data_IF_351977205692
#
_entry.id   IF_351977205692
#
_cell.length_a   1.000
_cell.length_b   1.000
_cell.length_c   1.000
_cell.angle_alpha   90.00
_cell.angle_beta   90.00
_cell.angle_gamma   90.00
#
_symmetry.space_group_name_H-M   'P 1'
#
loop_
_entity.id
_entity.type
_entity.pdbx_description
1 polymer ?
#
# COMPACT_ATOMS: atom_id res chain seq x y z
N UNK A 1 -14.08 10.65 -20.84
CA UNK A 1 -13.81 9.22 -20.70
C UNK A 1 -12.94 8.94 -19.77
N UNK A 2 -13.25 8.20 -19.07
CA UNK A 2 -11.80 8.04 -17.69
C UNK A 2 -10.97 6.55 -19.02
N UNK A 3 -9.96 7.37 -18.15
CA UNK A 3 -8.58 6.45 -18.79
C UNK A 3 -7.37 6.50 -17.86
N UNK A 4 -6.63 5.31 -17.55
CA UNK A 4 -6.09 5.20 -16.67
C UNK A 4 -4.50 4.61 -17.77
N UNK A 5 -3.23 5.05 -17.90
CA UNK A 5 -2.44 4.43 -18.37
C UNK A 5 -1.25 4.47 -17.92
N UNK A 6 -0.34 3.72 -18.18
CA UNK A 6 1.29 3.86 -17.48
C UNK A 6 2.15 4.30 -18.05
N UNK A 7 3.13 5.11 -18.05
CA UNK A 7 4.20 5.98 -18.76
C UNK A 7 5.80 5.83 -17.95
N UNK A 8 6.56 5.65 -18.97
CA UNK A 8 8.05 5.66 -18.16
C UNK A 8 8.51 6.78 -18.70
N UNK A 9 8.99 7.37 -17.91
CA UNK A 9 10.17 8.90 -17.95
C UNK A 9 11.17 8.99 -16.91
N UNK A 10 12.10 9.88 -17.42
CA UNK A 10 13.36 10.13 -16.88
C UNK A 10 13.39 11.72 -16.54
N UNK A 11 13.95 11.71 -15.26
CA UNK A 11 14.73 13.15 -14.88
C UNK A 11 16.34 13.06 -14.11
N UNK A 12 16.42 14.10 -14.82
CA UNK A 12 18.10 14.31 -14.17
C UNK A 12 18.30 14.85 -12.72
N UNK A 13 18.77 14.03 -11.62
CA UNK A 13 18.61 14.87 -10.07
C UNK A 13 20.01 13.99 -10.15
N UNK A 14 21.28 14.98 -9.71
CA UNK A 14 22.30 14.66 -8.92
C UNK A 14 21.71 14.39 -7.53
N UNK A 15 23.01 13.13 -7.25
CA UNK A 15 22.89 12.62 -5.51
C UNK A 15 22.50 13.52 -4.96
N UNK A 16 22.92 14.87 -4.44
CA UNK A 16 22.66 15.98 -3.78
C UNK A 16 21.50 16.73 -3.85
N UNK A 17 20.39 16.50 -4.71
CA UNK A 17 19.34 16.87 -5.10
C UNK A 17 17.70 15.69 -4.58
N UNK A 18 18.54 14.65 -4.29
CA UNK A 18 17.84 13.11 -4.03
C UNK A 18 16.89 13.20 -3.21
N UNK A 19 16.08 14.17 -3.08
CA UNK A 19 15.08 14.40 -1.95
C UNK A 19 13.78 14.21 -2.82
N UNK A 20 12.62 13.98 -1.78
CA UNK A 20 11.54 14.11 -2.44
C UNK A 20 10.86 15.14 -3.33
N UNK A 21 11.43 16.07 -2.44
CA UNK A 21 10.78 17.82 -2.56
C UNK A 21 11.24 18.19 -4.45
N UNK A 22 13.18 17.93 -4.33
CA UNK A 22 13.09 18.43 -5.59
C UNK A 22 13.43 17.58 -6.76
N UNK A 23 12.67 15.88 -6.16
CA UNK A 23 12.43 14.60 -7.53
C UNK A 23 10.94 15.28 -7.77
N UNK A 24 9.90 15.66 -6.90
CA UNK A 24 8.51 15.74 -7.53
C UNK A 24 8.13 17.06 -8.21
N UNK A 25 9.40 18.37 -7.80
CA UNK A 25 9.54 19.65 -8.63
C UNK A 25 9.27 18.78 -9.96
N UNK A 26 10.80 18.60 -10.38
CA UNK A 26 11.56 17.76 -11.64
C UNK A 26 10.54 16.93 -12.73
N UNK A 27 9.35 16.48 -11.83
CA UNK A 27 8.32 15.37 -12.36
C UNK A 27 7.56 16.80 -12.76
N UNK A 28 6.91 17.71 -12.14
CA UNK A 28 6.12 18.21 -12.22
C UNK A 28 6.44 18.99 -13.70
N UNK A 29 7.58 19.63 -14.01
CA UNK A 29 8.07 20.22 -15.43
C UNK A 29 8.20 19.32 -16.00
N UNK A 30 7.72 18.22 -16.26
CA UNK A 30 7.60 17.22 -17.88
C UNK A 30 6.06 17.80 -18.02
N UNK A 31 6.08 17.38 -19.17
CA UNK A 31 4.65 17.51 -20.03
C UNK A 31 4.23 16.25 -20.01
N UNK A 32 3.93 15.52 -18.37
CA UNK A 32 3.53 14.42 -18.29
C UNK A 32 1.62 14.32 -17.78
N UNK A 33 0.96 13.25 -18.89
CA UNK A 33 -0.77 13.80 -19.11
C UNK A 33 -1.35 13.18 -17.70
N UNK A 34 -2.21 13.77 -17.94
CA UNK A 34 -3.25 13.73 -16.28
C UNK A 34 -2.57 13.97 -14.99
N UNK A 35 -3.50 13.09 -13.84
CA UNK A 35 -3.42 13.07 -12.51
C UNK A 35 -2.20 11.89 -12.35
N UNK A 36 -0.93 11.87 -11.46
CA UNK A 36 -0.17 10.97 -10.79
C UNK A 36 -0.83 9.99 -9.85
N UNK A 37 -1.33 8.79 -9.76
CA UNK A 37 -1.48 7.94 -9.20
C UNK A 37 -0.82 6.75 -8.49
N UNK A 38 0.25 6.13 -8.62
CA UNK A 38 1.37 6.02 -8.54
C UNK A 38 2.67 6.03 -9.03
N UNK A 39 3.71 5.89 -8.61
CA UNK A 39 4.98 6.26 -9.21
C UNK A 39 5.95 5.86 -8.24
N UNK A 40 6.86 4.86 -9.56
CA UNK A 40 7.63 3.91 -8.60
C UNK A 40 9.18 4.23 -9.56
N UNK A 41 10.13 4.25 -9.04
CA UNK A 41 11.69 4.56 -9.20
C UNK A 41 11.98 3.18 -9.72
N UNK A 42 12.32 3.00 -11.12
CA UNK A 42 12.71 2.04 -11.72
C UNK A 42 14.01 1.42 -12.14
N UNK A 43 14.97 2.64 -11.92
CA UNK A 43 15.81 2.92 -12.60
C UNK A 43 16.74 3.69 -11.76
N UNK A 44 18.35 3.44 -11.65
CA UNK A 44 19.37 4.64 -11.58
C UNK A 44 20.13 4.92 -11.92
N UNK A 45 20.84 5.52 -12.86
CA UNK A 45 22.00 5.30 -13.92
C UNK A 45 23.00 6.82 -13.74
N UNK A 46 23.87 6.88 -13.06
CA UNK A 46 24.48 8.25 -12.79
C UNK A 46 23.72 9.25 -11.96
N UNK A 47 23.60 10.73 -12.90
CA UNK A 47 22.39 11.32 -12.45
C UNK A 47 21.37 11.23 -13.06
N UNK A 48 20.76 10.49 -13.72
CA UNK A 48 19.47 9.61 -14.12
C UNK A 48 18.83 9.40 -13.32
N UNK A 49 17.32 9.65 -12.98
CA UNK A 49 16.51 8.26 -12.31
C UNK A 49 15.13 8.14 -13.54
N UNK A 50 15.14 6.64 -13.35
CA UNK A 50 13.55 6.29 -14.12
C UNK A 50 12.57 6.23 -13.49
N UNK A 51 11.52 6.22 -14.11
CA UNK A 51 10.17 6.36 -12.76
C UNK A 51 9.22 5.62 -14.00
N UNK A 52 8.98 4.36 -13.41
CA UNK A 52 7.29 4.15 -14.18
C UNK A 52 6.40 5.46 -13.43
N UNK A 53 5.30 5.63 -13.75
CA UNK A 53 4.10 6.23 -13.26
C UNK A 53 2.82 5.91 -14.18
N UNK A 54 1.71 5.29 -13.17
CA UNK A 54 0.11 5.66 -13.83
C UNK A 54 -0.69 6.72 -13.49
N UNK A 55 -1.03 7.24 -14.41
CA UNK A 55 -2.19 8.18 -14.69
C UNK A 55 -3.02 7.65 -14.52
N UNK A 56 -4.12 8.59 -14.39
CA UNK A 56 -6.10 8.86 -14.78
C UNK A 56 -6.24 10.39 -15.60
N UNK A 57 -6.23 10.16 -16.32
CA UNK A 57 -7.61 11.15 -17.16
C UNK A 57 -8.96 11.17 -16.50
N UNK A 58 -9.57 12.41 -16.15
CA UNK A 58 -10.80 12.01 -16.04
C UNK A 58 -11.39 13.54 -15.40
N UNK A 59 -12.67 13.63 -16.28
CA UNK A 59 -13.57 14.87 -15.71
C UNK A 59 -13.32 15.60 -14.01
N UNK A 60 -13.82 14.47 -13.48
CA UNK A 60 -13.54 14.38 -11.60
C UNK A 60 -12.29 15.15 -11.26
N UNK A 61 -12.43 15.87 -10.09
CA UNK A 61 -11.45 16.41 -9.29
C UNK A 61 -10.79 15.46 -8.41
N UNK A 62 -9.19 15.17 -7.77
CA UNK A 62 -9.07 14.76 -7.16
C UNK A 62 -9.52 15.24 -5.43
N UNK A 63 -9.67 14.55 -5.00
CA UNK A 63 -10.01 14.52 -3.10
C UNK A 63 -9.04 15.01 -2.36
N UNK A 64 -7.82 14.57 -2.51
CA UNK A 64 -6.61 14.90 -1.97
C UNK A 64 -5.55 15.75 -2.61
N UNK A 65 -4.59 16.06 -2.05
CA UNK A 65 -3.37 16.69 -3.04
C UNK A 65 -2.71 16.03 -4.00
N UNK A 66 -1.93 16.69 -4.90
CA UNK A 66 -1.41 15.64 -5.82
C UNK A 66 -0.32 15.05 -4.94
N UNK A 67 0.21 13.36 -5.26
CA UNK A 67 1.50 12.68 -4.88
C UNK A 67 3.19 13.66 -4.96
N UNK A 68 2.76 14.95 -6.28
CA UNK A 68 4.06 15.78 -6.77
C UNK A 68 3.99 16.44 -5.16
N UNK A 69 2.83 16.81 -4.33
CA UNK A 69 2.58 17.87 -3.27
C UNK A 69 3.45 17.30 -1.77
N UNK A 70 4.15 17.71 -0.95
CA UNK A 70 4.96 17.77 -0.14
C UNK A 70 4.63 18.79 0.86
N UNK A 71 3.78 18.45 2.05
CA UNK A 71 3.68 19.63 3.65
C UNK A 71 4.44 19.02 4.67
N UNK A 72 5.60 19.93 4.72
CA UNK A 72 6.27 19.13 6.08
C UNK A 72 5.91 19.85 7.60
N UNK A 73 6.02 18.42 8.48
CA UNK A 73 5.79 18.48 9.28
C UNK A 73 5.98 19.91 10.47
N UNK A 74 4.96 20.17 11.01
CA UNK A 74 5.41 21.70 11.80
C UNK A 74 5.99 21.28 13.02
N UNK A 75 5.92 19.92 13.88
CA UNK A 75 6.00 19.46 14.81
C UNK A 75 6.20 18.12 15.16
N UNK A 76 7.27 17.10 15.97
CA UNK A 76 6.64 15.84 16.08
C UNK A 76 6.11 15.64 17.44
N UNK A 77 5.13 14.71 17.65
CA UNK A 77 4.69 14.11 18.70
C UNK A 77 4.82 12.52 18.64
N UNK A 78 5.58 11.80 19.35
CA UNK A 78 5.37 10.33 19.73
C UNK A 78 4.41 10.18 20.36
N UNK A 79 3.71 10.90 20.32
CA UNK A 79 2.36 10.36 21.35
C UNK A 79 0.79 10.97 20.24
N UNK A 80 0.28 9.43 19.99
CA UNK A 80 0.14 7.78 19.63
C UNK A 80 2.05 7.88 19.09
N UNK A 81 2.79 6.67 19.85
CA UNK A 81 4.21 6.04 18.63
C UNK A 81 3.42 5.37 17.62
N UNK A 82 3.35 6.05 16.13
CA UNK A 82 2.74 5.41 15.06
C UNK A 82 4.30 4.79 14.56
N UNK A 83 4.22 3.53 14.18
CA UNK A 83 5.16 3.16 12.83
C UNK A 83 4.24 3.10 11.50
N UNK A 84 4.80 3.37 10.25
CA UNK A 84 4.88 3.14 8.88
C UNK A 84 5.14 1.21 8.31
N UNK A 85 4.53 0.57 8.17
CA UNK A 85 4.98 -0.66 7.87
C UNK A 85 4.89 -1.05 6.33
N UNK A 86 5.55 -0.40 5.46
CA UNK A 86 5.33 -1.07 3.67
C UNK A 86 5.99 -2.23 3.49
N UNK A 87 5.11 -2.71 2.61
CA UNK A 87 5.75 -4.16 1.80
C UNK A 87 4.70 -4.16 0.49
N UNK A 88 5.82 -3.59 -0.27
CA UNK A 88 5.80 -3.57 -1.75
C UNK A 88 4.84 -4.60 -2.44
N UNK A 89 3.77 -4.36 -3.26
CA UNK A 89 3.29 -5.38 -4.15
C UNK A 89 3.74 -5.65 -5.19
N UNK A 90 3.84 -6.14 -6.39
CA UNK A 90 4.12 -6.77 -7.45
C UNK A 90 5.72 -6.49 -8.19
N UNK A 91 6.46 -6.36 -6.41
CA UNK A 91 7.79 -6.49 -6.67
C UNK A 91 8.80 -7.70 -6.52
N UNK A 92 7.76 -8.52 -5.82
CA UNK A 92 8.49 -10.17 -5.24
C UNK A 92 9.45 -9.55 -4.19
N UNK A 93 8.11 -9.39 -2.83
CA UNK A 93 9.10 -9.18 -1.84
C UNK A 93 9.37 -10.51 -1.31
N UNK A 94 10.38 -10.62 -0.57
CA UNK A 94 10.40 -12.31 0.08
C UNK A 94 9.57 -12.78 1.52
N UNK A 95 8.87 -11.15 2.31
CA UNK A 95 7.73 -11.57 2.82
C UNK A 95 6.74 -10.50 2.26
N UNK A 96 5.71 -10.94 2.69
CA UNK A 96 4.88 -10.23 1.92
C UNK A 96 4.54 -9.87 0.55
N UNK A 97 5.26 -11.09 -0.53
CA UNK A 97 5.25 -10.92 -1.79
C UNK A 97 4.05 -12.25 -2.62
N UNK A 98 3.32 -13.03 -1.29
CA UNK A 98 2.21 -13.45 -1.41
C UNK A 98 1.06 -13.54 -0.48
N UNK A 99 -0.08 -13.56 -0.43
CA UNK A 99 -1.40 -13.48 -0.26
C UNK A 99 -1.37 -13.67 1.70
N UNK A 100 -0.81 -12.02 2.23
CA UNK A 100 -1.05 -12.06 3.25
C UNK A 100 -0.09 -12.75 4.40
N UNK A 101 1.23 -13.60 3.43
CA UNK A 101 2.49 -14.30 4.42
C UNK A 101 3.19 -13.03 5.14
N UNK A 102 2.56 -12.00 5.40
CA UNK A 102 3.51 -10.58 6.15
C UNK A 102 2.70 -10.83 7.37
N UNK A 103 1.58 -11.10 7.57
CA UNK A 103 0.61 -10.62 8.69
C UNK A 103 1.43 -10.87 10.07
N UNK A 104 2.34 -11.83 10.17
CA UNK A 104 2.87 -12.15 11.52
C UNK A 104 3.81 -11.41 11.66
N UNK A 105 4.81 -10.34 10.81
CA UNK A 105 5.57 -9.76 10.96
C UNK A 105 4.98 -8.51 11.14
N UNK A 106 4.19 -8.13 10.37
CA UNK A 106 2.80 -7.33 11.09
C UNK A 106 2.86 -6.79 12.11
N UNK A 107 2.10 -8.11 12.79
CA UNK A 107 1.20 -8.40 13.96
C UNK A 107 2.65 -8.25 15.20
N UNK A 108 3.80 -8.55 14.61
CA UNK A 108 5.27 -8.34 15.64
C UNK A 108 5.36 -6.90 15.88
N UNK A 109 5.77 -5.97 14.42
CA UNK A 109 5.88 -4.75 14.78
C UNK A 109 4.85 -3.76 15.19
N UNK A 110 3.45 -4.34 15.00
CA UNK A 110 2.62 -3.49 15.75
C UNK A 110 2.32 -3.79 17.23
N UNK A 111 2.78 -5.35 17.80
CA UNK A 111 3.06 -5.37 19.08
C UNK A 111 4.29 -4.05 19.93
N UNK A 112 4.79 -3.26 19.12
CA UNK A 112 5.83 -2.71 19.78
C UNK A 112 5.56 -0.96 18.91
N UNK A 113 4.59 -1.05 18.61
CA UNK A 113 4.00 0.62 18.72
C UNK A 113 2.63 0.49 19.12
N UNK A 114 1.50 2.04 19.36
CA UNK A 114 0.39 2.39 19.74
C UNK A 114 -0.35 2.15 18.47
N UNK A 115 -0.17 2.57 17.27
CA UNK A 115 -0.68 1.89 16.15
C UNK A 115 0.56 1.95 14.83
N UNK A 116 0.28 0.53 14.29
CA UNK A 116 0.98 -0.04 12.68
C UNK A 116 -0.20 0.81 11.69
N UNK A 117 0.50 1.59 10.41
CA UNK A 117 0.16 1.64 9.58
C UNK A 117 0.57 0.81 8.30
N UNK A 118 -0.43 -0.08 7.37
CA UNK A 118 0.38 -0.72 6.59
C UNK A 118 -0.83 -1.08 5.32
N UNK A 119 -0.01 -1.27 4.43
CA UNK A 119 -0.63 -1.68 2.97
C UNK A 119 -2.01 -3.10 3.34
N UNK A 120 -2.82 -3.28 2.47
CA UNK A 120 -3.52 -4.46 2.24
C UNK A 120 -2.72 -5.96 2.30
N UNK A 121 -2.05 -5.49 1.29
CA UNK A 121 -1.46 -7.13 1.19
C UNK A 121 -0.95 -7.84 1.98
N UNK A 122 -0.22 -6.36 3.10
CA UNK A 122 0.15 -7.41 4.20
C UNK A 122 -0.34 -7.84 5.44
N UNK A 123 -1.41 -8.37 5.14
CA UNK A 123 -2.39 -8.67 6.17
C UNK A 123 -3.93 -9.31 5.68
N UNK A 124 -4.15 -9.50 3.99
CA UNK A 124 -5.07 -10.09 3.75
C UNK A 124 -5.06 -11.09 2.83
N UNK A 125 -5.27 -12.27 3.33
CA UNK A 125 -4.99 -13.75 2.72
C UNK A 125 -6.16 -14.10 2.08
N UNK A 126 -7.02 -14.06 1.13
CA UNK A 126 -8.17 -14.24 0.40
C UNK A 126 -9.16 -14.31 1.32
N UNK A 127 -9.33 -15.76 2.34
CA UNK A 127 -10.60 -15.72 3.72
C UNK A 127 -9.69 -15.56 4.79
N UNK A 128 -8.99 -15.34 4.95
CA UNK A 128 -7.82 -15.33 6.33
C UNK A 128 -7.61 -14.06 6.55
N UNK A 129 -8.06 -13.80 7.69
CA UNK A 129 -7.37 -12.40 8.49
C UNK A 129 -7.18 -12.56 9.72
N UNK A 130 -6.24 -12.00 10.01
CA UNK A 130 -5.23 -11.76 11.24
C UNK A 130 -4.17 -10.92 12.08
N UNK A 131 -5.21 -9.12 11.26
CA UNK A 131 -4.63 -8.19 11.81
C UNK A 131 -4.65 -8.03 13.03
N UNK A 132 -3.75 -7.32 13.93
CA UNK A 132 -4.08 -7.12 15.09
C UNK A 132 -4.95 -5.62 15.52
N UNK A 133 -5.73 -5.45 16.17
CA UNK A 133 -6.74 -4.30 16.48
C UNK A 133 -5.72 -2.87 16.27
N UNK A 134 -4.81 -2.83 16.64
CA UNK A 134 -4.30 -1.97 16.38
C UNK A 134 -3.53 -1.65 15.02
N UNK A 135 -3.35 -2.37 14.28
CA UNK A 135 -3.23 -2.26 12.92
C UNK A 135 -4.09 -1.46 12.03
N UNK A 136 -3.62 -0.30 11.17
CA UNK A 136 -4.60 0.50 10.72
C UNK A 136 -4.54 0.25 9.15
N UNK A 137 -5.36 -0.47 8.79
CA UNK A 137 -5.60 -0.75 7.37
C UNK A 137 -5.46 0.51 6.56
N UNK A 138 -4.47 0.61 5.52
CA UNK A 138 -4.85 2.00 4.29
C UNK A 138 -4.14 1.50 3.28
N UNK A 139 -4.93 1.67 2.27
CA UNK A 139 -4.20 1.30 0.77
C UNK A 139 -2.98 2.59 0.66
N UNK A 140 -2.17 1.78 -0.27
CA UNK A 140 -0.50 2.67 -0.86
C UNK A 140 -0.84 3.84 -0.81
N UNK A 141 -1.46 4.25 -2.03
CA UNK A 141 -1.62 5.82 -2.16
C UNK A 141 -2.22 6.81 -0.71
N UNK A 142 -3.38 6.41 -0.21
CA UNK A 142 -3.70 7.37 0.81
C UNK A 142 -2.05 7.14 1.78
N UNK A 143 -1.16 5.76 2.18
CA UNK A 143 0.15 5.51 3.41
C UNK A 143 1.12 6.76 2.22
N UNK A 144 0.96 7.21 1.05
CA UNK A 144 2.02 7.96 0.76
C UNK A 144 1.14 9.46 0.90
N UNK A 145 0.17 10.18 0.78
CA UNK A 145 -0.73 11.19 1.20
C UNK A 145 -0.39 11.44 2.93
N UNK A 146 -0.35 10.10 3.56
CA UNK A 146 -0.01 10.76 4.94
C UNK A 146 1.36 11.04 5.36
N UNK A 147 2.23 10.17 4.50
CA UNK A 147 3.85 10.60 4.64
C UNK A 147 4.26 12.38 3.89
N UNK A 148 3.36 12.28 2.72
CA UNK A 148 3.78 13.41 2.64
C UNK A 148 2.84 14.68 3.52
N UNK A 149 2.36 14.47 4.06
CA UNK A 149 1.77 15.20 5.18
C UNK A 149 0.19 15.99 4.94
N UNK A 150 0.07 15.32 3.61
CA UNK A 150 -1.19 15.59 2.97
C UNK A 150 -2.49 15.44 3.45
N UNK A 151 -2.44 14.25 4.31
CA UNK A 151 -3.54 13.86 4.79
C UNK A 151 -3.32 13.49 6.63
N UNK A 152 -4.57 13.41 7.28
CA UNK A 152 -4.51 13.14 8.67
C UNK A 152 -5.08 11.78 8.42
N UNK A 153 -5.35 10.60 9.50
CA UNK A 153 -6.12 9.54 9.90
C UNK A 153 -6.96 9.71 11.19
N UNK A 154 -7.76 8.89 11.52
CA UNK A 154 -8.40 8.66 12.35
C UNK A 154 -8.82 7.30 12.99
N UNK A 155 -8.41 6.79 13.22
CA UNK A 155 -8.38 5.40 13.97
C UNK A 155 -10.02 5.53 14.48
N UNK A 156 -10.46 3.72 13.82
CA UNK A 156 -11.79 3.74 14.04
C UNK A 156 -11.86 2.56 13.22
N UNK A 157 -13.15 1.78 14.33
CA UNK A 157 -13.60 1.16 13.28
C UNK A 157 -14.80 1.70 12.04
N UNK A 158 -14.82 0.69 11.35
CA UNK A 158 -15.78 0.75 10.16
C UNK A 158 -17.11 0.05 10.48
N UNK A 159 -18.50 0.83 10.62
CA UNK A 159 -20.13 0.62 10.80
C UNK A 159 -20.61 -0.01 9.62
N UNK A 160 -20.01 0.73 8.52
CA UNK A 160 -20.43 0.47 7.18
C UNK A 160 -19.81 0.30 5.90
N UNK A 161 -19.67 -0.96 5.53
CA UNK A 161 -18.65 -1.59 4.11
C UNK A 161 -19.78 -1.69 2.73
N UNK A 162 -18.97 -0.50 1.87
CA UNK A 162 -19.76 -0.85 0.64
C UNK A 162 -18.75 -1.92 -0.36
N UNK A 163 -19.70 -2.64 -0.96
CA UNK A 163 -19.11 -3.66 -1.84
C UNK A 163 -19.60 -3.37 -3.58
N UNK A 164 -18.67 -3.34 -4.20
CA UNK A 164 -18.61 -3.13 -5.70
C UNK A 164 -18.28 -4.15 -6.58
N UNK A 165 -18.86 -5.29 -7.23
CA UNK A 165 -18.64 -6.28 -7.56
C UNK A 165 -18.52 -6.00 -9.23
N UNK A 166 -17.61 -6.38 -9.85
CA UNK A 166 -17.77 -6.12 -11.50
C UNK A 166 -18.72 -7.01 -11.81
N UNK A 167 -19.72 -7.23 -13.13
CA UNK A 167 -20.89 -7.82 -13.39
C UNK A 167 -19.95 -8.93 -14.02
N UNK A 168 -20.23 -10.21 -13.50
CA UNK A 168 -18.97 -11.46 -14.13
C UNK A 168 -19.95 -11.88 -15.29
N UNK A 169 -19.23 -12.70 -16.31
CA UNK A 169 -19.55 -12.95 -17.33
C UNK A 169 -20.27 -14.77 -16.92
N UNK A 170 -20.65 -14.74 -15.46
CA UNK A 170 -21.02 -16.16 -15.23
C UNK A 170 -21.77 -15.85 -13.89
N UNK A 171 -23.32 -15.95 -13.57
CA UNK A 171 -23.92 -15.70 -12.43
C UNK A 171 -23.44 -16.66 -11.13
N UNK A 172 -22.77 -17.69 -11.64
CA UNK A 172 -22.48 -18.38 -10.38
C UNK A 172 -21.34 -17.64 -9.52
N UNK A 173 -20.42 -17.18 -10.35
CA UNK A 173 -19.40 -15.90 -9.32
C UNK A 173 -19.89 -14.87 -9.02
N UNK A 174 -20.70 -14.16 -9.14
CA UNK A 174 -22.04 -13.00 -8.71
C UNK A 174 -22.68 -13.53 -7.26
N UNK A 175 -23.23 -14.89 -7.65
CA UNK A 175 -23.76 -15.83 -6.79
C UNK A 175 -22.79 -16.29 -5.21
N UNK A 176 -21.76 -16.49 -5.87
CA UNK A 176 -20.43 -17.01 -4.69
C UNK A 176 -19.79 -15.56 -3.97
N UNK A 177 -19.96 -14.21 -4.60
CA UNK A 177 -19.65 -13.28 -3.68
C UNK A 177 -20.48 -12.65 -2.93
N UNK A 178 -22.06 -13.09 -3.62
CA UNK A 178 -23.07 -12.65 -2.78
C UNK A 178 -22.94 -13.55 -1.51
N UNK A 179 -23.36 -14.69 -1.47
CA UNK A 179 -22.83 -15.84 -0.62
C UNK A 179 -21.51 -15.58 0.42
N UNK A 180 -20.15 -14.86 0.15
CA UNK A 180 -19.29 -14.69 0.90
C UNK A 180 -19.85 -13.06 1.80
N UNK A 181 -20.12 -12.69 1.44
CA UNK A 181 -20.94 -11.13 1.74
C UNK A 181 -21.80 -11.38 2.31
N UNK A 182 -23.22 -12.09 2.30
CA UNK A 182 -24.03 -12.64 3.66
C UNK A 182 -23.40 -13.57 4.44
N UNK A 183 -22.25 -14.55 4.31
CA UNK A 183 -21.78 -15.05 4.94
C UNK A 183 -21.01 -14.40 6.24
N UNK A 184 -20.28 -13.18 6.03
CA UNK A 184 -19.54 -12.00 6.70
C UNK A 184 -20.74 -11.19 7.43
N UNK A 185 -21.84 -10.68 6.92
CA UNK A 185 -22.91 -10.46 7.72
C UNK A 185 -23.57 -11.53 8.54
N UNK A 186 -23.83 -12.15 8.60
CA UNK A 186 -24.68 -13.74 9.25
C UNK A 186 -23.43 -13.98 10.18
N UNK A 187 -22.89 -14.42 10.13
CA UNK A 187 -21.63 -15.02 11.32
C UNK A 187 -20.51 -13.52 11.65
N UNK A 188 -20.18 -12.97 10.77
CA UNK A 188 -19.54 -11.47 11.13
C UNK A 188 -19.80 -10.63 11.86
N UNK A 189 -21.36 -10.55 11.84
CA UNK A 189 -21.77 -9.02 12.12
C UNK A 189 -21.99 -7.89 11.53
N UNK A 190 -21.27 -7.89 9.91
CA UNK A 190 -20.54 -6.72 9.36
C UNK A 190 -21.98 -6.44 8.49
N UNK A 191 -21.89 -4.71 8.85
CA UNK A 191 -22.85 -4.59 7.72
C UNK A 191 -22.21 -4.25 6.43
N UNK A 192 -22.83 -4.14 5.65
CA UNK A 192 -22.34 -4.36 4.26
C UNK A 192 -23.63 -3.74 3.41
N UNK A 193 -23.10 -2.43 3.29
CA UNK A 193 -24.48 -1.83 2.49
C UNK A 193 -23.83 -0.54 1.98
N UNK A 194 -24.03 -0.16 0.46
CA UNK A 194 -24.51 -0.74 -1.01
C UNK A 194 -23.76 -1.77 -0.68
N UNK A 195 -24.43 -2.78 -1.99
CA UNK A 195 -24.01 -3.67 -2.70
C UNK A 195 -24.24 -3.40 -4.00
N UNK A 196 -23.34 -3.09 -4.66
CA UNK A 196 -23.28 -2.37 -5.90
C UNK A 196 -23.04 -3.74 -7.28
N UNK A 197 -23.55 -3.97 -8.28
CA UNK A 197 -23.30 -4.86 -9.54
C UNK A 197 -23.18 -3.28 -10.21
N UNK A 198 -21.74 -3.60 -11.03
CA UNK A 198 -21.47 -2.96 -12.59
C UNK A 198 -22.38 -2.85 -13.28
N UNK A 199 -22.92 -1.99 -14.24
CA UNK A 199 -23.62 -1.84 -15.32
C UNK A 199 -22.96 -2.93 -16.63
N UNK A 200 -21.44 -2.62 -16.83
CA UNK A 200 -20.80 -3.51 -17.68
C UNK A 200 -19.23 -3.65 -17.25
N UNK A 201 -18.38 -4.70 -17.87
CA UNK A 201 -17.59 -4.98 -17.51
C UNK A 201 -15.94 -3.90 -17.40
N UNK A 202 -15.36 -4.14 -16.13
CA UNK A 202 -13.98 -3.33 -15.68
C UNK A 202 -13.08 -4.36 -15.48
N UNK A 203 -12.80 -4.15 -17.72
CA UNK A 203 -11.57 -5.44 -18.08
C UNK A 203 -10.35 -5.13 -17.54
N UNK A 204 -9.61 -5.72 -16.97
CA UNK A 204 -8.40 -5.22 -16.03
C UNK A 204 -7.21 -6.62 -16.61
N UNK A 205 -6.39 -6.11 -17.70
CA UNK A 205 -5.10 -6.93 -17.42
C UNK A 205 -4.16 -7.00 -17.34
N UNK A 206 -3.30 -7.69 -16.51
CA UNK A 206 -2.70 -7.65 -15.43
C UNK A 206 -1.57 -8.50 -16.48
N UNK A 207 0.02 -7.33 -16.72
CA UNK A 207 0.62 -7.26 -17.04
C UNK A 207 2.34 -7.38 -16.54
N UNK A 208 3.43 -7.82 -17.13
CA UNK A 208 4.99 -7.08 -16.05
C UNK A 208 5.08 -5.98 -17.07
N UNK A 209 5.59 -4.71 -16.74
CA UNK A 209 6.19 -3.96 -17.25
C UNK A 209 8.03 -4.29 -17.82
N UNK A 210 8.55 -3.41 -18.78
CA UNK A 210 9.76 -3.49 -19.12
C UNK A 210 11.38 -3.99 -18.19
N UNK A 211 10.34 -3.21 -16.44
CA UNK A 211 11.59 -3.32 -15.54
C UNK A 211 11.09 -4.94 -14.76
N UNK A 212 10.21 -5.40 -15.46
CA UNK A 212 9.40 -7.19 -14.71
C UNK A 212 8.78 -6.88 -13.40
N UNK A 213 8.48 -5.96 -12.84
CA UNK A 213 7.37 -5.78 -11.75
C UNK A 213 5.58 -5.17 -12.77
N UNK A 214 4.82 -6.21 -11.60
CA UNK A 214 3.43 -6.09 -12.21
C UNK A 214 2.71 -4.56 -12.02
N UNK A 215 1.99 -4.47 -13.56
CA UNK A 215 1.35 -3.46 -13.96
C UNK A 215 -0.06 -4.22 -14.63
N UNK A 216 -0.98 -3.42 -15.08
CA UNK A 216 -2.41 -3.39 -15.68
C UNK A 216 -2.37 -2.51 -16.79
N UNK A 217 -3.11 -2.73 -17.76
CA UNK A 217 -3.89 -1.61 -18.50
C UNK A 217 -5.45 -2.08 -18.44
N UNK A 218 -6.22 -1.11 -18.56
CA UNK A 218 -7.54 -0.84 -17.87
C UNK A 218 -8.58 -0.38 -19.39
N UNK A 219 -9.78 -1.14 -18.80
CA UNK A 219 -11.06 -0.78 -19.85
C UNK A 219 -11.83 -0.51 -18.82
N UNK A 220 -13.44 0.17 -19.04
CA UNK A 220 -14.55 0.03 -18.59
C UNK A 220 -14.21 1.29 -17.13
N UNK A 221 -13.30 1.67 -16.96
CA UNK A 221 -13.16 2.70 -15.77
C UNK A 221 -14.59 3.46 -15.52
N UNK A 222 -14.76 4.05 -16.29
CA UNK A 222 -16.18 4.64 -16.42
C UNK A 222 -17.33 4.11 -15.61
N UNK A 223 -17.54 2.36 -16.05
CA UNK A 223 -17.92 1.82 -15.36
C UNK A 223 -18.52 1.71 -14.06
N UNK A 224 -16.63 1.71 -13.40
CA UNK A 224 -16.33 1.15 -12.03
C UNK A 224 -17.00 2.75 -10.79
N UNK A 225 -16.54 4.09 -12.03
CA UNK A 225 -16.34 5.46 -11.71
C UNK A 225 -17.87 5.73 -11.62
N UNK A 226 -19.28 4.69 -11.81
CA UNK A 226 -20.30 5.04 -11.53
C UNK A 226 -20.78 4.31 -10.60
N UNK A 227 -20.05 3.56 -10.34
CA UNK A 227 -20.59 2.23 -8.83
C UNK A 227 -20.06 3.21 -7.88
N UNK A 228 -18.94 3.65 -7.71
CA UNK A 228 -18.72 4.31 -6.78
C UNK A 228 -19.11 6.16 -6.43
N UNK A 229 -19.49 6.68 -7.52
CA UNK A 229 -20.57 7.87 -7.28
C UNK A 229 -21.78 6.86 -6.73
N UNK A 230 -22.37 5.95 -6.51
CA UNK A 230 -23.45 5.43 -5.50
C UNK A 230 -23.04 5.01 -4.37
N UNK A 231 -22.03 4.46 -4.22
CA UNK A 231 -21.03 4.34 -3.05
C UNK A 231 -21.24 5.63 -2.14
N UNK A 232 -20.48 6.85 -2.97
CA UNK A 232 -20.50 8.26 -2.49
C UNK A 232 -21.89 8.88 -2.06
N UNK A 233 -23.04 8.57 -2.43
CA UNK A 233 -24.17 9.28 -2.03
C UNK A 233 -24.65 7.97 -0.88
N UNK A 234 -23.94 7.41 -0.61
CA UNK A 234 -24.20 6.06 0.78
C UNK A 234 -23.94 6.89 2.23
N UNK A 235 -23.58 6.27 3.43
CA UNK A 235 -23.38 6.43 4.18
C UNK A 235 -22.18 5.46 4.72
N UNK A 236 -21.30 4.65 3.60
CA UNK A 236 -20.17 4.00 3.36
C UNK A 236 -19.11 5.06 3.03
N UNK A 237 -17.92 4.50 3.83
CA UNK A 237 -16.44 5.29 3.93
C UNK A 237 -15.24 4.07 3.85
N UNK A 238 -15.60 3.04 3.33
CA UNK A 238 -14.83 1.86 3.31
C UNK A 238 -15.48 0.88 1.85
N UNK A 239 -14.28 0.52 1.36
CA UNK A 239 -15.48 -0.01 -0.14
C UNK A 239 -14.30 -1.09 -0.67
N UNK A 240 -15.01 -2.53 -0.71
CA UNK A 240 -14.50 -3.32 -1.54
C UNK A 240 -14.63 -3.11 -2.95
N UNK A 241 -13.30 -3.83 -3.90
CA UNK A 241 -13.76 -3.74 -5.03
C UNK A 241 -13.54 -5.19 -5.75
N UNK A 242 -14.29 -6.13 -6.30
CA UNK A 242 -14.54 -7.31 -6.78
C UNK A 242 -14.56 -7.18 -8.35
N UNK A 243 -13.14 -7.33 -8.60
CA UNK A 243 -13.42 -7.23 -10.52
C UNK A 243 -12.43 -8.23 -10.63
N UNK A 244 -12.38 -8.46 -12.24
CA UNK A 244 -11.91 -9.47 -13.02
C UNK A 244 -10.16 -9.07 -12.88
N UNK A 245 -9.45 -10.24 -12.72
CA UNK A 245 -8.15 -9.74 -13.53
C UNK A 245 -7.55 -10.55 -14.45
N UNK A 246 -7.32 -10.38 -15.45
CA UNK A 246 -7.01 -11.07 -16.37
C UNK A 246 -5.24 -11.69 -16.77
N UNK A 247 -4.84 -12.95 -16.28
CA UNK A 247 -3.43 -13.10 -15.80
C UNK A 247 -3.17 -14.08 -17.46
N UNK A 248 -1.96 -14.17 -18.22
CA UNK A 248 -2.25 -15.35 -18.77
C UNK A 248 -1.93 -16.59 -18.53
N UNK A 249 -1.82 -18.05 -18.88
CA UNK A 249 -1.85 -18.92 -17.53
C UNK A 249 -0.88 -19.48 -17.60
N UNK A 250 -0.09 -19.29 -18.34
CA UNK A 250 1.50 -19.93 -18.35
C UNK A 250 2.20 -18.82 -16.90
N UNK A 251 1.81 -17.46 -16.68
CA UNK A 251 2.06 -16.70 -15.50
C UNK A 251 1.65 -16.96 -14.59
N UNK A 252 0.70 -17.54 -14.63
CA UNK A 252 -0.44 -18.27 -13.41
C UNK A 252 0.35 -19.34 -13.06
N UNK A 253 0.15 -20.20 -13.69
CA UNK A 253 1.16 -21.63 -13.59
C UNK A 253 2.71 -21.48 -12.74
N UNK A 254 3.39 -20.34 -13.11
CA UNK A 254 4.25 -20.11 -13.16
C UNK A 254 4.63 -19.65 -11.50
N UNK A 255 3.82 -18.81 -11.05
CA UNK A 255 3.99 -18.02 -9.96
C UNK A 255 3.21 -19.22 -8.75
N UNK A 256 2.03 -19.80 -9.46
CA UNK A 256 1.67 -21.18 -8.25
C UNK A 256 2.32 -22.27 -8.16
N UNK A 257 3.37 -22.45 -9.09
CA UNK A 257 5.17 -23.42 -8.89
C UNK A 257 5.78 -22.56 -8.14
N UNK A 258 6.04 -21.45 -7.36
CA UNK A 258 6.83 -20.95 -6.64
C UNK A 258 7.98 -20.18 -7.72
N UNK A 259 7.89 -20.23 -9.44
CA UNK A 259 8.77 -19.42 -9.84
C UNK A 259 8.99 -17.81 -8.77
N UNK A 260 10.27 -17.79 -9.05
CA UNK A 260 10.99 -16.24 -8.88
C UNK A 260 10.25 -15.18 -9.53
N UNK A 261 9.17 -14.30 -9.83
CA UNK A 261 8.30 -14.00 -10.33
C UNK A 261 7.65 -12.90 -9.32
N UNK A 262 7.33 -11.99 -9.55
CA UNK A 262 6.46 -10.99 -8.64
C UNK A 262 4.88 -11.38 -8.65
N UNK A 263 4.33 -11.06 -8.16
CA UNK A 263 2.84 -11.41 -8.02
C UNK A 263 2.08 -10.59 -9.31
N UNK A 264 1.53 -11.31 -10.00
CA UNK A 264 1.33 -10.76 -11.55
C UNK A 264 -0.32 -9.75 -11.00
N UNK A 265 -0.45 -10.07 -10.15
CA UNK A 265 -2.26 -9.32 -9.58
C UNK A 265 -1.92 -7.49 -8.89
N UNK A 266 -0.87 -7.60 -8.24
CA UNK A 266 -0.58 -6.87 -7.28
C UNK A 266 -0.49 -5.58 -7.88
N UNK A 267 -0.08 -5.41 -9.31
CA UNK A 267 0.26 -4.15 -9.30
C UNK A 267 -1.32 -3.58 -10.47
N UNK A 268 -2.00 -3.80 -10.90
CA UNK A 268 -3.29 -4.27 -11.30
C UNK A 268 -3.76 -3.17 -9.91
N UNK A 269 -4.07 -4.63 -9.12
CA UNK A 269 -4.76 -4.01 -8.00
C UNK A 269 -4.51 -2.74 -7.26
N UNK A 270 -3.71 -2.54 -6.96
CA UNK A 270 -2.86 -1.17 -6.54
C UNK A 270 -3.32 0.34 -7.52
N UNK A 271 -2.78 -0.03 -8.24
CA UNK A 271 -3.42 1.12 -9.80
C UNK A 271 -4.51 1.38 -9.60
N UNK A 272 -5.61 0.55 -9.55
CA UNK A 272 -6.93 0.55 -9.38
C UNK A 272 -7.25 1.49 -7.73
N UNK A 273 -7.01 0.45 -6.91
CA UNK A 273 -7.25 1.00 -5.42
C UNK A 273 -6.64 2.38 -5.54
N UNK A 274 -5.39 3.07 -5.75
CA UNK A 274 -4.92 4.11 -5.74
C UNK A 274 -6.08 5.15 -6.66
N UNK A 275 -6.44 4.45 -7.50
CA UNK A 275 -7.22 5.42 -8.62
C UNK A 275 -8.49 5.78 -7.74
N UNK A 276 -9.06 4.63 -6.84
CA UNK A 276 -10.09 4.95 -6.43
C UNK A 276 -9.99 5.98 -5.17
N UNK A 277 -9.09 5.55 -4.65
CA UNK A 277 -8.86 6.86 -3.00
C UNK A 277 -8.22 8.03 -3.48
N UNK A 278 -7.63 8.27 -4.40
CA UNK A 278 -7.29 9.77 -5.33
C UNK A 278 -8.37 10.76 -5.58
N UNK A 279 -9.83 9.72 -5.74
CA UNK A 279 -10.77 10.75 -6.41
C UNK A 279 -11.94 10.66 -5.21
N UNK A 280 -12.20 9.72 -4.58
CA UNK A 280 -13.17 9.27 -3.60
C UNK A 280 -12.58 9.40 -2.35
N UNK A 281 -13.31 10.20 -1.05
CA UNK A 281 -12.44 10.17 0.16
C UNK A 281 -13.13 8.67 0.76
N UNK A 282 -12.49 7.35 0.36
CA UNK A 282 -13.14 6.13 1.14
C UNK A 282 -11.69 5.83 0.95
N UNK A 283 -11.88 4.57 2.24
CA UNK A 283 -10.49 3.81 2.09
C UNK A 283 -10.77 2.24 1.02
N UNK A 284 -9.92 1.85 0.23
CA UNK A 284 -10.15 0.46 -0.63
C UNK A 284 -9.46 -0.02 -0.31
N UNK A 285 -9.98 -1.56 -0.95
CA UNK A 285 -9.49 -2.99 -0.39
C UNK A 285 -9.65 -3.51 -2.38
N UNK A 286 -9.27 -4.53 -2.66
CA UNK A 286 -9.29 -5.23 -3.81
C UNK A 286 -9.30 -6.28 -3.38
N UNK A 287 -10.48 -7.31 -4.19
CA UNK A 287 -10.03 -8.82 -4.03
C UNK A 287 -10.35 -9.35 -5.92
N UNK A 288 -9.71 -10.49 -6.07
CA UNK A 288 -10.11 -10.73 -7.61
C UNK A 288 -11.54 -11.56 -7.49
N UNK A 289 -12.50 -11.33 -8.76
CA UNK A 289 -13.53 -11.76 -9.12
C UNK A 289 -12.69 -13.03 -10.07
N UNK A 290 -13.21 -14.00 -9.43
CA UNK A 290 -13.21 -15.45 -10.14
C UNK A 290 -13.80 -15.42 -12.02
N UNK A 291 -12.69 -15.67 -12.59
CA UNK A 291 -13.10 -15.99 -14.07
C UNK A 291 -13.41 -17.31 -14.80
N UNK A 292 -12.78 -18.66 -13.95
CA UNK A 292 -13.41 -19.68 -14.06
C UNK A 292 -13.08 -20.42 -13.08
N UNK A 293 -13.56 -21.75 -12.71
CA UNK A 293 -13.93 -22.58 -11.72
C UNK A 293 -12.22 -23.27 -11.46
N UNK A 294 -11.75 -23.62 -12.39
CA UNK A 294 -10.36 -24.17 -12.88
C UNK A 294 -8.93 -22.85 -12.17
N UNK A 295 -9.17 -21.78 -12.11
CA UNK A 295 -8.51 -20.84 -11.94
C UNK A 295 -8.63 -20.99 -10.07
N UNK A 296 -9.28 -21.80 -9.26
CA UNK A 296 -9.75 -21.74 -7.83
C UNK A 296 -8.92 -22.64 -7.54
N UNK A 297 -7.94 -23.55 -8.19
CA UNK A 297 -6.63 -24.82 -7.67
C UNK A 297 -7.44 -25.75 -6.92
N UNK A 298 -8.43 -26.04 -6.83
CA UNK A 298 -9.72 -26.83 -6.09
C UNK A 298 -8.34 -27.86 -5.61
N UNK A 299 -8.20 -28.20 -4.55
CA UNK A 299 -7.37 -30.28 -4.60
C UNK A 299 -5.74 -30.31 -4.67
N UNK A 300 -5.16 -28.69 -5.39
CA UNK A 300 -4.05 -29.03 -5.40
C UNK A 300 -3.24 -28.33 -4.71
N UNK A 301 -1.89 -28.98 -3.90
CA UNK A 301 -0.83 -28.16 -2.98
C UNK A 301 0.24 -27.20 -3.86
N UNK A 302 0.21 -26.20 -3.05
CA UNK A 302 0.51 -25.05 -3.51
C UNK A 302 2.41 -24.44 -2.35
N UNK A 303 2.86 -23.89 -2.71
CA UNK A 303 3.82 -23.03 -1.65
C UNK A 303 2.88 -22.70 -0.57
N UNK A 304 3.48 -23.07 0.60
CA UNK A 304 2.38 -22.75 1.92
C UNK A 304 2.58 -21.24 2.17
N UNK A 305 3.09 -20.54 1.39
CA UNK A 305 2.76 -19.40 1.85
C UNK A 305 1.41 -18.61 1.40
N UNK A 306 1.24 -19.29 -0.08
CA UNK A 306 0.16 -18.75 -0.84
C UNK A 306 -1.00 -20.13 -0.34
N UNK A 307 -1.18 -20.49 0.31
CA UNK A 307 -2.27 -21.44 0.72
C UNK A 307 -3.67 -21.07 1.36
N UNK A 308 -3.62 -19.91 1.88
CA UNK A 308 -4.42 -19.33 1.66
C UNK A 308 -5.54 -18.47 0.15
N UNK A 309 -5.10 -18.77 -0.36
CA UNK A 309 -5.46 -18.25 -1.71
C UNK A 309 -6.44 -19.57 -2.35
N UNK A 310 -5.69 -20.85 -2.13
CA UNK A 310 -6.30 -22.15 -2.71
C UNK A 310 -7.51 -22.54 -1.92
N UNK A 311 -7.71 -22.12 -0.67
CA UNK A 311 -9.33 -22.41 0.03
C UNK A 311 -10.40 -20.94 -0.36
N UNK A 312 -10.00 -20.97 -1.30
CA UNK A 312 -10.58 -19.28 -1.23
C UNK A 312 -11.74 -19.73 -2.85
N UNK A 313 -12.66 -19.09 -2.93
CA UNK A 313 -13.63 -19.06 -4.38
C UNK A 313 -14.02 -17.83 -4.66
N UNK A 314 -13.96 -16.85 -3.64
CA UNK A 314 -14.62 -15.85 -3.76
C UNK A 314 -13.43 -14.54 -3.27
N UNK A 315 -12.49 -14.61 -2.56
CA UNK A 315 -11.22 -13.74 -2.21
C UNK A 315 -11.90 -12.65 -1.38
N UNK A 316 -12.93 -11.94 -1.24
CA UNK A 316 -13.24 -10.94 -0.44
C UNK A 316 -13.46 -10.72 1.05
N UNK A 317 -13.40 -11.98 1.69
CA UNK A 317 -13.73 -12.03 2.86
C UNK A 317 -12.47 -11.36 3.85
N UNK A 318 -11.10 -11.60 3.50
CA UNK A 318 -10.14 -10.74 4.06
C UNK A 318 -9.83 -9.37 4.04
N UNK A 319 -10.43 -8.56 2.64
CA UNK A 319 -10.31 -7.48 2.34
C UNK A 319 -11.52 -7.10 3.06
N UNK A 320 -12.75 -7.61 3.44
CA UNK A 320 -13.45 -6.73 3.79
C UNK A 320 -13.26 -6.30 5.47
N UNK A 321 -12.93 -7.54 6.25
CA UNK A 321 -12.32 -7.94 7.44
C UNK A 321 -11.10 -6.99 7.78
N UNK A 322 -10.38 -6.61 6.86
CA UNK A 322 -9.31 -5.58 6.98
C UNK A 322 -10.09 -4.24 6.93
N UNK A 323 -11.09 -3.78 6.19
CA UNK A 323 -11.70 -3.02 5.79
C UNK A 323 -12.34 -2.02 6.77
N UNK A 324 -12.82 -3.36 7.87
CA UNK A 324 -13.38 -2.72 9.48
C UNK A 324 -12.27 -1.95 9.91
N UNK A 325 -10.96 -2.36 10.12
CA UNK A 325 -9.79 -1.89 10.84
C UNK A 325 -9.06 -0.62 9.79
N UNK A 326 -9.96 -0.07 8.74
CA UNK A 326 -9.23 1.02 7.79
C UNK A 326 -9.86 2.68 8.70
N UNK A 327 -8.47 3.48 8.90
CA UNK A 327 -8.67 4.93 9.44
C UNK A 327 -9.65 5.62 8.67
N UNK A 328 -10.41 6.38 9.51
CA UNK A 328 -11.06 7.28 8.55
C UNK A 328 -10.12 8.57 8.19
N UNK A 329 -9.39 8.65 6.96
CA UNK A 329 -8.97 9.86 5.83
C UNK A 329 -9.57 10.78 6.53
N UNK A 330 -8.85 12.18 6.70
CA UNK A 330 -8.79 12.90 7.04
C UNK A 330 -7.86 14.04 6.05
N UNK A 331 -8.84 15.69 6.13
CA UNK A 331 -7.77 16.88 5.95
C UNK A 331 -7.02 17.49 6.75
N UNK A 332 -5.60 17.48 6.79
CA UNK A 332 -5.01 18.12 8.00
C UNK A 332 -5.64 18.61 8.54
N UNK A 333 -5.85 19.81 7.90
CA UNK A 333 -7.04 20.83 9.13
C UNK A 333 -8.32 20.33 9.14
N UNK A 334 -8.77 19.22 9.18
CA UNK A 334 -10.04 19.11 10.13
C UNK A 334 -10.23 19.00 11.18
N UNK A 335 -11.01 19.72 11.76
CA UNK A 335 -11.56 20.16 13.39
C UNK A 335 -11.43 18.35 14.11
N UNK A 336 -11.23 17.75 15.16
CA UNK A 336 -10.80 16.64 15.42
C UNK A 336 -12.28 16.61 16.90
N UNK A 337 -13.22 15.42 17.32
CA UNK A 337 -14.17 15.14 17.31
C UNK A 337 -13.59 15.17 18.86
N UNK A 338 -14.32 15.58 20.16
CA UNK A 338 -13.73 15.26 21.53
C UNK A 338 -13.51 13.41 21.51
N UNK A 339 -12.70 12.98 21.67
CA UNK A 339 -12.17 11.49 22.16
C UNK A 339 -11.64 11.13 20.74
N UNK A 340 -11.52 11.55 19.68
CA UNK A 340 -11.15 11.22 18.58
C UNK A 340 -9.67 11.32 18.51
N UNK A 341 -8.58 10.91 17.86
CA UNK A 341 -6.70 10.78 17.89
C UNK A 341 -6.35 11.36 16.39
N UNK A 342 -6.47 12.36 16.02
CA UNK A 342 -5.95 12.35 14.46
C UNK A 342 -4.57 12.19 14.66
N UNK A 343 -3.79 10.75 14.25
CA UNK A 343 -2.77 10.61 13.51
C UNK A 343 -2.37 11.15 12.30
N UNK A 344 -1.12 11.89 11.97
CA UNK A 344 -1.29 12.48 11.24
C UNK A 344 0.48 12.30 10.76
N UNK A 345 1.61 12.98 9.68
CA UNK A 345 3.14 12.66 9.65
C UNK A 345 3.74 13.19 11.03
N UNK A 346 3.55 14.03 11.77
CA UNK A 346 3.62 14.82 13.10
C UNK A 346 3.63 13.30 14.00
N UNK A 347 2.64 12.57 14.36
CA UNK A 347 3.22 11.20 14.97
C UNK A 347 3.83 9.58 14.65
N UNK A 348 4.18 10.10 13.38
CA UNK A 348 5.06 8.59 12.43
C UNK A 348 6.49 9.02 13.25
N UNK A 349 6.77 7.69 14.16
CA UNK A 349 8.08 7.86 14.72
C UNK A 349 8.65 6.74 14.15
N UNK A 350 8.54 6.01 13.06
CA UNK A 350 9.58 5.19 12.14
C UNK A 350 8.58 4.92 11.02
N UNK A 351 9.44 4.57 9.91
CA UNK A 351 9.19 3.62 8.86
C UNK A 351 9.90 2.25 8.22
N UNK A 352 8.98 1.22 8.31
CA UNK A 352 9.64 -0.21 8.07
C UNK A 352 9.62 -0.49 6.70
N UNK A 353 10.35 -0.93 5.98
CA UNK A 353 10.31 -1.19 4.67
C UNK A 353 11.06 -1.88 4.19
N UNK A 354 11.53 -2.79 2.44
CA UNK A 354 12.60 -3.73 2.77
C UNK A 354 13.49 -2.78 2.05
N UNK A 355 14.89 -3.05 2.23
CA UNK A 355 15.81 -2.65 2.17
C UNK A 355 16.03 -2.29 0.20
N UNK A 356 15.71 -2.71 -0.57
CA UNK A 356 15.66 -2.99 -1.81
C UNK A 356 14.79 -2.65 -2.34
N UNK A 357 14.33 -1.86 -1.93
CA UNK A 357 12.67 -0.93 -2.53
C UNK A 357 12.95 0.56 -2.28
N UNK A 358 13.80 1.12 -2.06
CA UNK A 358 14.39 2.49 -1.46
C UNK A 358 14.07 3.72 -2.68
N UNK A 359 13.55 4.72 -2.24
CA UNK A 359 13.29 5.92 -3.73
C UNK A 359 12.28 6.33 -4.06
N UNK A 360 11.31 5.44 -3.38
CA UNK A 360 9.83 5.79 -3.41
C UNK A 360 9.42 6.75 -2.66
N UNK A 361 8.07 7.11 -2.79
CA UNK A 361 7.68 8.13 -1.57
C UNK A 361 7.66 8.01 -0.61
N UNK A 362 7.22 6.64 0.09
CA UNK A 362 7.30 6.58 1.71
C UNK A 362 8.33 6.25 2.17
N UNK A 363 9.87 5.81 0.93
CA UNK A 363 11.29 6.13 1.60
C UNK A 363 11.66 7.74 1.22
N UNK A 364 11.38 8.45 0.32
CA UNK A 364 11.88 9.87 0.23
C UNK A 364 11.24 11.01 1.09
N UNK A 365 9.58 11.20 1.01
CA UNK A 365 8.83 11.63 1.87
C UNK A 365 9.32 11.47 3.74
N UNK A 366 9.81 10.42 3.78
CA UNK A 366 10.20 9.67 4.96
C UNK A 366 11.61 11.23 5.64
N UNK A 367 12.36 10.97 4.77
CA UNK A 367 13.70 11.59 5.03
C UNK A 367 13.22 13.17 4.51
N UNK A 368 12.82 13.84 4.29
CA UNK A 368 12.03 14.75 3.81
C UNK A 368 11.36 15.36 5.56
N UNK A 369 10.88 14.88 5.97
CA UNK A 369 9.92 14.53 7.52
C UNK A 369 11.56 14.70 8.45
N UNK A 370 12.25 13.93 8.13
CA UNK A 370 13.09 13.40 9.43
C UNK A 370 12.72 12.22 9.88
N UNK A 371 11.71 11.53 9.67
CA UNK A 371 11.41 10.40 9.99
C UNK A 371 12.21 9.70 9.84
N UNK A 372 12.71 8.97 10.98
CA UNK A 372 13.14 7.52 11.31
C UNK A 372 12.79 6.25 9.91
N UNK A 373 13.98 5.96 9.15
CA UNK A 373 13.57 4.79 8.23
C UNK A 373 14.73 3.52 8.78
N UNK A 374 13.94 2.13 8.78
CA UNK A 374 14.08 1.37 9.20
C UNK A 374 14.23 0.25 8.28
N UNK A 375 15.15 -0.34 7.48
CA UNK A 375 15.41 -0.85 6.48
C UNK A 375 15.66 -2.80 6.60
N UNK A 376 14.93 -3.24 6.51
CA UNK A 376 15.03 -4.50 6.58
C UNK A 376 15.83 -5.56 5.27
N UNK A 377 17.03 -6.04 5.50
CA UNK A 377 17.91 -6.58 4.44
C UNK A 377 17.23 -7.86 4.03
N UNK A 378 16.69 -8.99 4.68
CA UNK A 378 16.18 -10.23 4.06
C UNK A 378 15.50 -10.03 3.78
N UNK A 379 14.22 -9.34 4.07
CA UNK A 379 13.29 -8.98 3.14
C UNK A 379 14.22 -8.30 1.30
N UNK A 380 14.25 -9.52 0.83
CA UNK A 380 14.92 -8.98 -0.62
C UNK A 380 13.38 -8.68 -1.64
N UNK A 381 13.26 -7.84 -2.64
CA UNK A 381 12.96 -7.62 -4.03
C UNK A 381 13.50 -7.61 -5.04
N UNK A 382 12.78 -7.70 -6.03
CA UNK A 382 13.33 -7.44 -7.52
C UNK A 382 13.87 -6.20 -7.57
N UNK A 383 13.33 -4.99 -7.62
CA UNK A 383 14.20 -3.76 -7.61
C UNK A 383 15.48 -3.53 -7.45
N UNK A 384 15.90 -4.05 -6.65
CA UNK A 384 17.22 -3.97 -5.88
C UNK A 384 17.87 -2.47 -5.93
N UNK A 385 17.23 -1.40 -5.43
CA UNK A 385 17.35 -0.34 -4.79
C UNK A 385 17.81 0.18 -3.92
N UNK A 386 18.94 0.28 -3.26
CA UNK A 386 19.43 0.66 -2.20
C UNK A 386 19.74 2.04 -1.81
N UNK A 387 19.73 2.72 -0.93
CA UNK A 387 20.71 4.23 -0.46
C UNK A 387 21.60 4.57 -0.81
N UNK A 388 22.55 3.18 -1.02
CA UNK A 388 23.74 3.18 -1.61
C UNK A 388 23.80 3.75 -3.32
N UNK A 389 23.25 3.15 -4.09
CA UNK A 389 22.75 3.13 -5.29
C UNK A 389 22.02 4.63 -5.33
N UNK A 390 20.94 5.05 -4.78
CA UNK A 390 20.64 6.23 -4.69
C UNK A 390 22.03 7.38 -4.44
N UNK A 391 22.36 7.22 -3.55
CA UNK A 391 23.81 8.24 -2.97
C UNK A 391 23.50 9.25 -2.21
N UNK A 392 22.26 8.60 -1.47
CA UNK A 392 21.65 9.35 -0.20
C UNK A 392 22.42 9.82 0.54
N UNK A 393 22.96 11.11 1.25
CA UNK A 393 23.03 11.05 2.54
C UNK A 393 22.27 11.58 3.29
N UNK A 394 22.38 10.38 4.51
CA UNK A 394 21.26 10.76 5.74
C UNK A 394 21.93 12.34 6.53
N UNK A 395 21.24 13.77 5.78
CA UNK A 395 21.26 14.71 6.42
C UNK A 395 20.71 15.14 8.44
N UNK A 396 21.26 13.68 9.08
CA UNK A 396 21.19 14.33 10.56
C UNK A 396 20.01 12.79 10.69
N UNK A 397 19.00 12.64 10.12
CA UNK A 397 17.79 11.73 10.18
C UNK A 397 18.56 9.85 10.13
N UNK A 398 18.56 9.68 10.87
CA UNK A 398 18.72 7.85 10.81
C UNK A 398 18.02 7.02 10.09
N UNK A 399 18.99 6.02 8.73
CA UNK A 399 18.82 5.37 8.39
C UNK A 399 19.29 4.01 9.56
N UNK A 400 18.04 3.14 9.77
CA UNK A 400 18.47 1.84 10.31
C UNK A 400 19.02 1.03 9.37
N UNK A 401 19.64 0.34 9.76
CA UNK A 401 19.50 -1.60 8.89
C UNK A 401 19.61 -2.35 9.66
N UNK A 402 18.63 -3.60 9.70
CA UNK A 402 18.55 -4.47 10.57
C UNK A 402 18.10 -6.16 9.42
N UNK A 403 18.51 -6.47 10.08
CA UNK A 403 18.68 -8.26 8.80
C UNK A 403 17.10 -8.75 9.04
N UNK A 404 16.13 -8.72 10.28
CA UNK A 404 15.05 -8.79 10.02
C UNK A 404 13.84 -8.02 10.75
N UNK A 405 12.76 -8.15 10.70
CA UNK A 405 11.50 -7.95 10.98
C UNK A 405 11.58 -7.69 12.95
N UNK A 406 12.29 -8.94 13.38
CA UNK A 406 12.37 -9.22 14.63
C UNK A 406 13.39 -8.26 15.17
N UNK A 407 14.09 -7.88 14.58
CA UNK A 407 15.12 -6.77 15.07
C UNK A 407 14.73 -5.56 14.86
N UNK A 408 13.33 -5.32 13.76
CA UNK A 408 12.77 -4.12 13.49
C UNK A 408 12.05 -3.83 14.69
N UNK A 409 11.36 -4.61 15.03
CA UNK A 409 10.64 -4.94 15.99
C UNK A 409 11.35 -4.25 17.46
N UNK A 410 12.64 -4.91 17.54
CA UNK A 410 13.06 -4.63 18.98
C UNK A 410 13.99 -2.87 18.70
N UNK A 411 13.87 -2.73 17.53
CA UNK A 411 14.30 -1.42 17.11
C UNK A 411 13.45 -0.07 17.14
N UNK A 412 12.18 -0.68 16.73
CA UNK A 412 10.86 0.39 17.47
C UNK A 412 10.68 0.66 19.00
N UNK A 413 10.82 -0.88 20.33
CA UNK A 413 11.06 -0.59 21.06
C UNK A 413 12.07 0.12 21.61
N UNK A 414 13.35 0.18 20.86
CA UNK A 414 14.42 1.01 21.79
C UNK A 414 13.93 2.78 21.45
N UNK A 415 13.72 3.08 20.02
CA UNK A 415 13.01 4.39 19.78
C UNK A 415 11.79 4.51 20.57
N UNK A 416 10.56 3.97 20.81
CA UNK A 416 9.67 3.89 21.93
C UNK A 416 10.15 4.44 23.09
N UNK A 417 10.65 3.77 23.81
CA UNK A 417 11.27 4.05 25.10
C UNK A 417 12.09 5.33 25.44
N UNK A 418 12.99 5.49 24.25
CA UNK A 418 13.77 7.12 24.28
C UNK A 418 15.28 6.31 24.52
N UNK A 419 15.02 4.82 24.35
CA UNK A 419 16.70 4.32 24.14
C UNK A 419 17.48 4.51 22.93
N UNK A 420 18.54 5.37 23.61
CA UNK A 420 19.81 5.41 22.28
C UNK A 420 20.32 3.90 21.25
N UNK A 421 19.60 3.86 19.89
CA UNK A 421 20.30 2.82 19.91
C UNK A 421 21.17 2.35 19.65
N UNK A 422 22.49 3.07 19.43
CA UNK A 422 23.99 3.13 20.06
C UNK A 422 24.20 2.31 21.30
N UNK A 423 23.65 2.49 21.53
CA UNK A 423 23.86 2.01 23.17
C UNK A 423 23.14 0.02 23.41
N UNK A 424 22.31 -0.23 22.10
CA UNK A 424 22.16 -1.64 22.28
C UNK A 424 23.05 -2.60 21.80
N UNK A 425 24.09 -1.57 20.41
CA UNK A 425 25.10 -2.58 19.75
C UNK A 425 26.58 -2.33 20.28
N UNK A 426 26.87 -3.45 19.45
CA UNK A 426 28.64 -3.22 20.28
C UNK A 426 29.60 -3.33 18.96
N UNK A 427 30.67 -2.98 19.10
CA UNK A 427 31.36 -2.43 20.39
C UNK A 427 30.47 -0.80 20.59
N UNK A 428 30.43 -0.35 21.81
CA UNK A 428 29.49 1.05 22.20
C UNK A 428 30.44 1.92 21.75
N UNK A 429 30.43 3.06 20.86
CA UNK A 429 31.65 4.51 20.45
C UNK A 429 32.10 5.03 21.50
N UNK A 430 33.19 5.25 21.83
CA UNK A 430 33.78 5.85 23.02
C UNK A 430 33.52 7.53 22.72
N UNK A 431 32.81 8.39 23.95
CA UNK A 431 31.87 10.00 23.86
C UNK A 431 33.45 10.70 23.45
N UNK A 432 33.37 11.28 22.24
CA UNK A 432 34.00 12.36 22.18
C UNK A 432 34.06 13.84 22.77
N UNK A 433 34.88 14.12 24.18
CA UNK A 433 34.30 15.70 24.85
C UNK A 433 35.19 16.97 23.59
N UNK A 434 33.75 17.70 23.26
CA UNK A 434 34.63 19.06 23.22
C UNK A 434 35.09 20.04 23.89
N UNK A 435 36.35 20.07 23.63
CA UNK A 435 36.72 21.27 24.68
C UNK A 435 36.47 22.33 24.21
N UNK A 436 36.29 23.38 25.48
CA UNK A 436 35.96 24.74 24.72
C UNK A 436 37.29 25.80 25.21
#
# INVERSE_FOLDING_TARGET
>A
MTQVYTKDFEIQCPPSQRTWREISQKIAALPLPGVPIRLILTKVEGDTLTFESSFIDTDRKPVWSSLLDINIRQRVSNQPFVAVSIIPTGVRAEIGGFAGDATPSTNLLASACDYLVTNPNAVTASDIYFGQDNVLYLEGNLICQLLLGNIGVIPQKRENIAAIIEKPKDERFLNNVINALNGLRAVGGINIDPVVVTGGPVETACTYSQYGNASGEFKGMDELMKALDVVENSSARAVALMTTLEVDDKIRQAYYRGESIPNPWGGAEAIMTHMLTNFYPFTAAHAPLLLEWEHTGFGKLVDPRDGAELISSAYVCSPLNGLINSPRPVRFDTPVAPGETRISVENVSAVVMPETTVGNIPFLASLDQGVPVILVKDNTTKYDITPERLQIETQGNPIYRVNSYMEAAGLLLALRNGIAVESTIRPIPQLQPIFM
#
